data_IF_980120840508
#
_entry.id   IF_980120840508
#
_cell.length_a   1.000
_cell.length_b   1.000
_cell.length_c   1.000
_cell.angle_alpha   90.00
_cell.angle_beta   90.00
_cell.angle_gamma   90.00
#
_symmetry.space_group_name_H-M   'P 1'
#
loop_
_entity.id
_entity.type
_entity.pdbx_description
1 polymer ?
#
# COMPACT_ATOMS: atom_id res chain seq x y z
N UNK A 1 18.10 21.39 13.32
CA UNK A 1 17.57 20.96 12.65
C UNK A 1 16.88 19.87 12.41
N UNK A 2 15.46 19.70 12.81
CA UNK A 2 14.89 18.45 13.00
C UNK A 2 14.85 17.81 11.83
N UNK A 3 15.28 16.23 12.50
CA UNK A 3 15.34 15.61 10.99
C UNK A 3 13.76 15.15 10.72
N UNK A 4 13.29 15.70 9.69
CA UNK A 4 12.01 15.17 9.57
C UNK A 4 11.62 14.02 8.47
N UNK A 5 11.05 13.00 9.52
CA UNK A 5 11.29 11.57 8.71
C UNK A 5 9.60 11.89 7.69
N UNK A 6 9.58 10.85 6.23
CA UNK A 6 8.48 11.34 5.52
C UNK A 6 6.90 10.98 6.17
N UNK A 7 6.96 10.32 7.42
CA UNK A 7 6.01 10.39 8.13
C UNK A 7 5.37 12.09 8.57
N UNK A 8 6.08 12.80 8.89
CA UNK A 8 5.80 14.50 9.09
C UNK A 8 5.46 15.55 8.66
N UNK A 9 5.17 14.91 6.98
CA UNK A 9 4.63 15.43 5.96
C UNK A 9 3.01 15.34 6.72
N UNK A 10 2.56 17.10 6.24
CA UNK A 10 1.35 17.26 6.56
C UNK A 10 0.29 16.40 5.86
N UNK A 11 0.98 15.97 4.73
CA UNK A 11 0.27 15.46 3.66
C UNK A 11 -0.01 13.78 3.77
N UNK A 12 0.99 13.11 4.62
CA UNK A 12 1.11 11.89 5.37
C UNK A 12 -0.10 11.76 6.51
N UNK A 13 0.12 12.82 7.15
CA UNK A 13 -1.16 12.58 8.02
C UNK A 13 -2.74 12.70 8.17
N UNK A 14 -2.50 13.50 7.16
CA UNK A 14 -4.64 13.85 6.00
C UNK A 14 -4.53 12.40 5.29
N UNK A 15 -3.68 12.02 4.77
CA UNK A 15 -3.91 10.73 4.10
C UNK A 15 -4.11 9.13 4.21
N UNK A 16 -3.90 9.44 6.29
CA UNK A 16 -4.17 8.30 7.11
C UNK A 16 -5.94 8.75 7.35
N UNK A 17 -5.79 10.07 7.51
CA UNK A 17 -7.54 9.97 8.11
C UNK A 17 -8.68 9.47 6.86
N UNK A 18 -9.24 8.26 7.19
CA UNK A 18 -9.95 7.81 6.29
C UNK A 18 -9.44 6.60 5.99
N UNK A 19 -7.96 6.35 5.70
CA UNK A 19 -7.61 5.43 4.99
C UNK A 19 -8.15 4.09 5.12
N UNK A 20 -9.23 3.20 3.50
CA UNK A 20 -8.75 2.09 4.27
C UNK A 20 -8.17 1.20 5.26
N UNK A 21 -8.33 0.47 5.59
CA UNK A 21 -8.29 -0.66 6.27
C UNK A 21 -6.81 -1.70 5.68
N UNK A 22 -7.28 -2.15 4.59
CA UNK A 22 -7.06 -2.64 3.60
C UNK A 22 -5.71 -1.79 2.82
N UNK A 23 -5.45 -0.64 2.35
CA UNK A 23 -4.23 0.03 2.22
C UNK A 23 -3.43 0.12 3.27
N UNK A 24 -4.46 0.47 4.39
CA UNK A 24 -2.83 0.49 5.70
C UNK A 24 -2.03 -0.62 5.71
N UNK A 25 -2.66 -1.84 5.33
CA UNK A 25 -1.80 -3.23 5.86
C UNK A 25 -1.48 -3.60 4.79
N UNK A 26 -1.56 -3.08 3.81
CA UNK A 26 -0.39 -3.00 2.20
C UNK A 26 0.41 -1.86 1.95
N UNK A 27 0.11 -0.62 2.56
CA UNK A 27 1.26 -0.03 2.42
C UNK A 27 2.19 0.08 3.72
N UNK A 28 2.22 -0.47 4.44
CA UNK A 28 2.62 -0.71 6.30
C UNK A 28 3.50 -1.62 5.63
N UNK A 29 3.54 -2.65 4.43
CA UNK A 29 4.75 -3.70 4.54
C UNK A 29 6.08 -3.33 3.97
N UNK A 30 5.62 -2.05 2.97
CA UNK A 30 7.09 -1.48 2.34
C UNK A 30 7.62 -0.22 3.46
N UNK A 31 8.92 -0.28 3.45
CA UNK A 31 9.88 0.75 4.14
C UNK A 31 9.59 1.92 3.73
N UNK A 32 9.48 2.54 4.94
CA UNK A 32 9.16 4.14 4.60
C UNK A 32 10.15 5.11 4.58
N UNK A 33 10.52 5.49 3.29
CA UNK A 33 11.99 6.55 3.04
C UNK A 33 11.50 8.02 3.69
N UNK A 34 12.88 8.52 4.23
CA UNK A 34 12.90 10.19 4.71
C UNK A 34 12.83 10.80 3.28
N UNK A 35 12.15 12.26 2.91
CA UNK A 35 11.63 12.75 1.95
C UNK A 35 13.09 13.38 1.93
N UNK A 36 14.27 13.68 2.92
CA UNK A 36 15.76 14.45 2.26
C UNK A 36 16.17 13.07 1.76
N UNK A 37 16.45 11.99 2.05
CA UNK A 37 16.88 10.65 1.70
C UNK A 37 16.72 10.56 -0.13
N UNK A 38 15.51 10.73 -0.15
CA UNK A 38 14.69 10.38 -1.41
C UNK A 38 14.91 11.66 -2.49
N UNK A 39 15.12 13.06 -2.03
CA UNK A 39 15.54 14.27 -2.61
C UNK A 39 16.53 14.11 -2.89
N UNK A 40 17.47 13.87 -2.23
CA UNK A 40 18.95 14.09 -2.05
C UNK A 40 19.75 12.59 -3.11
N UNK A 41 18.96 11.41 -2.90
CA UNK A 41 19.43 10.57 -3.86
C UNK A 41 18.86 11.05 -5.61
N UNK A 42 17.67 11.37 -5.85
CA UNK A 42 17.32 11.55 -6.50
C UNK A 42 17.98 12.64 -7.35
N UNK A 43 18.49 13.79 -7.14
CA UNK A 43 19.33 15.34 -7.52
C UNK A 43 20.46 14.58 -7.56
N UNK A 44 21.57 13.03 -6.83
CA UNK A 44 22.74 12.79 -7.09
C UNK A 44 22.71 11.96 -8.06
N UNK A 45 21.52 11.33 -8.49
CA UNK A 45 21.46 10.40 -9.42
C UNK A 45 21.77 11.71 -11.31
N UNK A 46 20.53 12.05 -10.48
CA UNK A 46 20.96 13.31 -12.21
C UNK A 46 22.17 14.18 -11.63
N UNK A 47 22.96 14.75 -11.04
CA UNK A 47 24.26 15.15 -11.13
C UNK A 47 24.88 14.33 -11.66
N UNK A 48 24.96 13.34 -11.79
CA UNK A 48 26.15 11.92 -12.03
C UNK A 48 26.65 12.27 -13.50
N UNK A 49 27.63 12.28 -13.83
CA UNK A 49 28.49 12.28 -15.47
C UNK A 49 27.98 11.44 -16.51
N UNK A 50 26.70 10.06 -15.49
CA UNK A 50 26.30 9.23 -16.30
C UNK A 50 24.99 9.06 -15.38
N UNK A 51 24.11 9.90 -15.69
CA UNK A 51 22.74 9.66 -14.99
C UNK A 51 22.40 8.53 -15.24
N UNK A 52 21.73 7.99 -14.18
CA UNK A 52 20.74 6.74 -14.09
C UNK A 52 19.80 7.08 -14.19
N UNK A 53 19.00 6.29 -15.50
CA UNK A 53 17.48 6.60 -15.75
C UNK A 53 16.40 5.61 -14.50
N UNK A 54 16.96 5.10 -14.02
CA UNK A 54 16.39 4.41 -13.23
C UNK A 54 16.63 4.44 -11.65
N UNK A 55 15.67 5.41 -10.98
CA UNK A 55 15.72 5.70 -9.57
C UNK A 55 15.02 4.59 -8.63
N UNK A 56 15.45 3.99 -8.05
CA UNK A 56 14.73 2.82 -7.05
C UNK A 56 15.26 2.85 -5.46
N UNK A 57 14.25 2.36 -4.77
CA UNK A 57 14.38 2.60 -3.06
C UNK A 57 14.58 1.01 -2.37
N UNK A 58 14.99 0.86 -1.71
CA UNK A 58 14.89 -0.91 -1.55
C UNK A 58 14.90 -1.93 -2.15
N UNK A 59 14.96 -3.08 -1.78
CA UNK A 59 14.67 -4.46 -2.80
C UNK A 59 13.65 -4.74 -3.03
N UNK A 60 12.85 -3.86 -2.83
CA UNK A 60 11.18 -4.17 -3.70
C UNK A 60 11.01 -3.14 -4.44
N UNK A 61 11.77 -1.55 -4.47
CA UNK A 61 12.30 -0.77 -5.56
C UNK A 61 12.93 -1.10 -6.93
N UNK A 62 13.61 -1.78 -6.10
CA UNK A 62 15.07 -2.60 -7.11
C UNK A 62 14.17 -3.65 -8.15
N UNK A 63 13.38 -4.52 -7.57
CA UNK A 63 12.60 -5.63 -7.84
C UNK A 63 11.27 -5.18 -9.26
N UNK A 64 11.12 -4.01 -8.96
CA UNK A 64 9.95 -2.86 -9.04
C UNK A 64 10.42 -2.62 -10.68
N UNK A 65 10.98 -1.84 -10.15
CA UNK A 65 12.06 -1.13 -11.82
C UNK A 65 12.25 -2.24 -12.57
N UNK A 66 12.90 -3.40 -11.90
CA UNK A 66 13.49 -4.41 -13.40
C UNK A 66 12.00 -5.23 -13.61
N UNK A 67 11.03 -5.19 -13.32
CA UNK A 67 9.80 -5.53 -13.43
C UNK A 67 9.38 -4.88 -15.27
N UNK A 68 9.64 -3.44 -14.70
CA UNK A 68 9.10 -2.34 -14.91
C UNK A 68 10.16 -1.75 -16.56
N UNK A 69 11.74 -1.93 -15.74
CA UNK A 69 12.16 -1.30 -17.52
C UNK A 69 12.73 -1.85 -18.79
N UNK A 70 11.43 -2.04 -19.26
CA UNK A 70 10.96 -3.03 -20.59
C UNK A 70 11.57 -1.86 -21.88
N UNK A 71 11.52 -1.13 -21.98
CA UNK A 71 12.03 0.15 -22.89
C UNK A 71 13.45 0.84 -22.09
N UNK A 72 13.28 0.76 -20.84
CA UNK A 72 14.46 1.53 -19.84
C UNK A 72 16.05 1.78 -21.07
N UNK A 73 16.91 2.21 -20.74
CA UNK A 73 18.22 2.22 -21.37
C UNK A 73 19.19 1.55 -20.83
N UNK A 74 20.13 0.75 -21.50
CA UNK A 74 20.43 -0.33 -20.86
C UNK A 74 22.03 0.50 -20.83
N UNK A 75 22.29 0.88 -19.34
CA UNK A 75 23.55 1.45 -19.02
C UNK A 75 24.60 0.34 -18.91
N UNK A 76 24.47 -0.69 -18.77
CA UNK A 76 25.48 -1.98 -18.73
C UNK A 76 24.68 -3.10 -19.32
N UNK A 77 25.59 -4.10 -19.98
CA UNK A 77 25.11 -5.24 -20.51
C UNK A 77 24.75 -6.68 -19.68
N UNK A 78 25.29 -6.21 -18.01
CA UNK A 78 25.32 -7.03 -17.17
C UNK A 78 23.98 -7.02 -16.36
N UNK A 79 23.68 -5.95 -16.57
CA UNK A 79 22.42 -5.48 -15.97
C UNK A 79 21.13 -5.97 -16.69
N UNK A 80 21.14 -5.91 -18.38
CA UNK A 80 20.64 -5.80 -18.63
C UNK A 80 20.26 -7.81 -18.42
N UNK A 81 21.48 -8.44 -18.90
CA UNK A 81 21.05 -9.68 -18.50
C UNK A 81 20.59 -10.62 -17.42
N UNK A 82 21.14 -9.63 -16.29
CA UNK A 82 20.51 -10.12 -14.99
C UNK A 82 18.70 -9.81 -15.14
N UNK A 83 18.62 -8.57 -15.89
CA UNK A 83 17.18 -8.11 -16.32
C UNK A 83 16.16 -9.12 -16.76
N UNK A 84 16.67 -9.60 -17.79
CA UNK A 84 15.66 -10.82 -18.43
C UNK A 84 15.82 -12.26 -18.09
N UNK A 85 16.96 -12.54 -17.48
CA UNK A 85 17.11 -13.56 -16.68
C UNK A 85 15.52 -13.66 -15.29
N UNK A 86 16.43 -12.53 -14.61
CA UNK A 86 15.21 -12.26 -13.57
C UNK A 86 13.60 -11.89 -13.98
N UNK A 87 13.61 -11.28 -14.75
CA UNK A 87 12.06 -10.58 -15.23
C UNK A 87 10.90 -12.01 -15.20
N UNK A 88 11.29 -13.20 -15.88
CA UNK A 88 10.70 -14.06 -15.69
C UNK A 88 10.08 -14.71 -14.33
N UNK A 89 11.43 -15.14 -13.38
CA UNK A 89 11.54 -15.28 -11.96
C UNK A 89 10.36 -13.88 -11.31
N UNK A 90 10.80 -13.21 -11.16
CA UNK A 90 10.47 -11.69 -10.62
C UNK A 90 8.75 -11.81 -10.72
N UNK A 91 8.34 -12.00 -12.18
CA UNK A 91 6.88 -11.80 -12.46
C UNK A 91 6.29 -13.11 -11.82
N UNK A 92 7.03 -14.30 -11.43
CA UNK A 92 6.48 -15.36 -10.52
C UNK A 92 6.36 -14.92 -9.44
N UNK A 93 7.14 -14.19 -8.39
CA UNK A 93 7.36 -13.51 -7.46
C UNK A 93 6.04 -12.51 -7.07
N UNK A 94 5.53 -12.04 -8.14
CA UNK A 94 4.95 -10.63 -8.18
C UNK A 94 3.55 -11.07 -8.52
N UNK A 95 3.19 -12.21 -8.64
CA UNK A 95 2.24 -13.10 -9.00
C UNK A 95 1.36 -13.60 -7.33
N UNK A 96 2.30 -13.60 -6.62
CA UNK A 96 2.45 -14.30 -5.23
C UNK A 96 1.83 -12.71 -4.18
N UNK A 97 2.50 -11.58 -4.59
CA UNK A 97 2.08 -10.63 -3.65
C UNK A 97 0.82 -10.06 -4.38
N UNK A 98 0.85 -10.16 -5.50
CA UNK A 98 -0.29 -9.88 -6.00
C UNK A 98 -1.68 -10.70 -5.36
N UNK A 99 -1.40 -12.15 -5.18
CA UNK A 99 -2.57 -12.94 -4.59
C UNK A 99 -2.54 -12.91 -3.10
N UNK A 100 -1.17 -12.13 -2.42
CA UNK A 100 -1.23 -11.90 -0.72
C UNK A 100 -2.43 -10.84 -0.88
N UNK A 101 -2.22 -9.71 -1.81
CA UNK A 101 -3.15 -8.46 -1.49
C UNK A 101 -4.47 -8.75 -1.68
N UNK A 102 -4.86 -9.50 -2.70
CA UNK A 102 -6.17 -9.83 -2.89
C UNK A 102 -6.51 -10.49 -1.82
N UNK A 103 -5.89 -11.35 -1.17
CA UNK A 103 -6.49 -11.97 0.06
C UNK A 103 -6.56 -10.95 1.29
N UNK A 104 -6.45 -9.73 1.63
CA UNK A 104 -6.12 -8.96 2.39
C UNK A 104 -7.40 -8.12 2.06
N UNK A 105 -7.52 -7.73 0.96
CA UNK A 105 -8.20 -7.00 0.68
C UNK A 105 -10.02 -7.73 0.45
N UNK A 106 -9.96 -9.22 -0.07
CA UNK A 106 -11.17 -9.98 0.22
C UNK A 106 -11.02 -10.22 2.03
N UNK A 107 -10.22 -10.41 2.78
CA UNK A 107 -10.41 -10.36 3.94
C UNK A 107 -11.37 -9.14 4.76
N UNK A 108 -10.80 -8.05 4.49
CA UNK A 108 -10.81 -6.62 5.15
C UNK A 108 -12.69 -6.54 3.84
N UNK A 109 -13.14 -6.69 2.95
CA UNK A 109 -14.70 -6.65 2.59
C UNK A 109 -15.13 -7.83 3.31
N UNK A 110 -15.76 -9.04 3.57
CA UNK A 110 -16.34 -9.85 4.44
C UNK A 110 -16.42 -9.55 5.86
N UNK A 111 -15.20 -8.53 6.72
CA UNK A 111 -14.87 -8.34 7.93
C UNK A 111 -16.16 -6.56 8.09
N UNK A 112 -15.99 -6.07 6.68
CA UNK A 112 -16.56 -4.98 6.59
C UNK A 112 -18.43 -4.80 6.19
N UNK A 113 -18.93 -6.53 5.49
CA UNK A 113 -20.08 -6.93 5.50
C UNK A 113 -20.92 -7.20 6.56
N UNK A 114 -19.59 -7.78 7.29
CA UNK A 114 -20.36 -8.95 9.07
C UNK A 114 -20.46 -7.48 10.16
N UNK A 115 -19.67 -6.69 10.08
CA UNK A 115 -19.90 -5.35 10.06
C UNK A 115 -21.32 -4.13 10.04
N UNK A 116 -21.47 -4.37 9.35
CA UNK A 116 -22.65 -3.44 8.61
C UNK A 116 -24.17 -4.35 8.70
N UNK A 117 -23.96 -6.11 8.90
CA UNK A 117 -25.05 -6.70 9.35
C UNK A 117 -25.24 -6.49 10.68
N UNK A 118 -24.09 -6.97 11.42
CA UNK A 118 -24.58 -6.61 12.84
C UNK A 118 -24.69 -5.40 13.46
N UNK A 119 -24.23 -4.39 12.97
CA UNK A 119 -24.99 -3.07 13.57
C UNK A 119 -27.00 -2.96 12.76
N UNK A 120 -27.10 -3.69 11.53
CA UNK A 120 -28.30 -3.38 10.85
C UNK A 120 -29.07 -4.23 11.98
N UNK A 121 -28.89 -5.19 12.86
CA UNK A 121 -29.31 -6.52 13.28
C UNK A 121 -29.61 -5.39 14.59
N UNK A 122 -28.70 -5.11 15.53
CA UNK A 122 -28.89 -4.56 16.95
C UNK A 122 -29.70 -3.10 16.56
N UNK A 123 -29.71 -2.66 15.23
CA UNK A 123 -30.88 -1.31 15.15
C UNK A 123 -31.83 -1.77 15.28
N UNK A 124 -32.56 -2.68 14.71
CA UNK A 124 -33.69 -3.86 14.30
C UNK A 124 -34.15 -4.24 15.87
N UNK A 125 -33.17 -5.00 16.59
CA UNK A 125 -33.31 -5.27 17.71
C UNK A 125 -33.75 -4.47 18.99
N UNK A 126 -33.37 -3.00 19.13
CA UNK A 126 -33.41 -2.02 19.51
C UNK A 126 -34.94 -1.45 19.06
N UNK A 127 -35.11 -0.94 17.92
CA UNK A 127 -36.34 -0.54 17.53
C UNK A 127 -37.49 -1.85 18.24
N UNK A 128 -37.66 -2.87 17.98
CA UNK A 128 -38.42 -3.89 18.50
C UNK A 128 -38.68 -3.75 19.94
N UNK A 129 -37.40 -3.67 20.75
CA UNK A 129 -37.47 -3.42 22.22
C UNK A 129 -38.54 -2.71 22.41
N UNK A 130 -38.13 -1.17 22.21
CA UNK A 130 -38.91 -0.15 22.12
C UNK A 130 -40.59 0.00 21.99
N UNK A 131 -40.69 -0.86 20.96
CA UNK A 131 -42.30 -1.03 20.32
C UNK A 131 -42.84 -1.87 21.33
N UNK A 132 -42.36 -3.29 21.91
CA UNK A 132 -42.68 -4.00 23.10
C UNK A 132 -42.97 -2.94 24.30
N UNK A 133 -42.51 -2.33 24.71
CA UNK A 133 -42.06 -1.54 26.11
C UNK A 133 -43.01 -0.62 25.77
N UNK A 134 -43.70 0.05 24.77
CA UNK A 134 -44.13 0.96 24.38
C UNK A 134 -45.75 0.49 24.69
N UNK A 135 -46.13 -1.08 23.80
CA UNK A 135 -47.48 -1.89 23.70
C UNK A 135 -47.76 -2.24 25.03
N UNK A 136 -46.50 -2.76 26.26
CA UNK A 136 -46.71 -3.08 27.53
C UNK A 136 -47.02 -1.92 28.72
N UNK A 137 -47.48 -0.48 28.10
CA UNK A 137 -47.49 0.53 28.36
C UNK A 137 -49.24 0.70 28.82
N UNK A 138 -49.88 0.06 27.92
CA UNK A 138 -50.89 -0.04 27.36
C UNK A 138 -52.14 -0.76 28.23
N UNK A 139 -51.66 -1.55 29.04
CA UNK A 139 -52.58 -2.77 30.00
C UNK A 139 -52.47 -1.72 31.76
#
# INVERSE_FOLDING_TARGET
>A
MTNKHAKDTPGYEQEQIGKPKECDLISGTAGLFSSDSVASKILLSALKSSPSDSVYFGLEGWMLNTLTAGMSPVNSLFNACCQVFLMGLLRFVSLFYLADFRKIVRRCKKEREIQQKQEQVFQVAAANATAKLLSGKQE
#
